data_IF_176398062475
#
_entry.id   IF_176398062475
#
_cell.length_a   1.000
_cell.length_b   1.000
_cell.length_c   1.000
_cell.angle_alpha   90.00
_cell.angle_beta   90.00
_cell.angle_gamma   90.00
#
_symmetry.space_group_name_H-M   'P 1'
#
loop_
_entity.id
_entity.type
_entity.pdbx_description
1 polymer ?
#
# COMPACT_ATOMS: atom_id res chain seq x y z
N UNK A 1 -57.47 7.47 -9.09
CA UNK A 1 -57.15 7.31 -10.42
C UNK A 1 -56.53 6.41 -11.11
N UNK A 2 -57.51 5.11 -11.34
CA UNK A 2 -57.37 4.61 -12.45
C UNK A 2 -56.44 3.80 -13.06
N UNK A 3 -56.08 2.87 -12.51
CA UNK A 3 -57.04 1.29 -13.20
C UNK A 3 -56.50 0.87 -13.92
N UNK A 4 -56.25 -0.78 -14.00
CA UNK A 4 -55.54 -1.43 -14.40
C UNK A 4 -56.08 -2.09 -15.75
N UNK A 5 -55.66 -3.44 -16.33
CA UNK A 5 -55.77 -4.29 -17.53
C UNK A 5 -56.60 -4.90 -17.96
N UNK A 6 -56.85 -5.72 -19.07
CA UNK A 6 -56.26 -7.01 -19.09
C UNK A 6 -55.34 -8.20 -20.36
N UNK A 7 -55.11 -9.46 -19.95
CA UNK A 7 -54.64 -10.62 -21.29
C UNK A 7 -56.05 -10.59 -21.34
N UNK A 8 -56.46 -11.59 -22.15
CA UNK A 8 -57.05 -12.97 -22.77
C UNK A 8 -57.36 -13.09 -24.25
N UNK A 9 -56.50 -14.22 -24.92
CA UNK A 9 -56.51 -16.18 -25.14
C UNK A 9 -57.91 -16.12 -26.23
N UNK A 10 -57.26 -16.82 -26.53
CA UNK A 10 -57.97 -18.16 -27.86
C UNK A 10 -59.15 -17.82 -28.53
N UNK A 11 -58.99 -18.59 -30.06
CA UNK A 11 -59.43 -20.02 -30.34
C UNK A 11 -59.06 -20.13 -31.15
N UNK A 12 -59.34 -21.34 -31.80
CA UNK A 12 -59.01 -22.51 -32.88
C UNK A 12 -59.63 -22.33 -34.43
N UNK A 13 -59.15 -23.06 -35.23
CA UNK A 13 -59.83 -23.71 -36.42
C UNK A 13 -60.24 -23.35 -37.67
N UNK A 14 -59.34 -24.37 -38.71
CA UNK A 14 -58.98 -24.65 -40.19
C UNK A 14 -60.42 -24.14 -40.93
N UNK A 15 -60.81 -24.56 -42.05
CA UNK A 15 -60.09 -25.60 -43.04
C UNK A 15 -60.14 -24.67 -44.66
N UNK A 16 -59.33 -26.09 -44.96
CA UNK A 16 -59.23 -26.80 -46.42
C UNK A 16 -59.08 -25.63 -47.61
N UNK A 17 -58.62 -26.63 -48.71
CA UNK A 17 -57.87 -26.58 -49.78
C UNK A 17 -58.11 -26.06 -51.82
N UNK A 18 -56.98 -26.30 -52.13
CA UNK A 18 -57.87 -25.98 -53.63
C UNK A 18 -56.41 -26.21 -54.44
N UNK A 19 -55.75 -27.14 -55.68
CA UNK A 19 -56.63 -28.05 -56.26
C UNK A 19 -56.66 -27.24 -57.59
N UNK A 20 -56.06 -27.39 -58.83
CA UNK A 20 -56.31 -27.30 -60.34
C UNK A 20 -55.24 -28.18 -60.91
N UNK A 21 -55.48 -29.42 -61.35
CA UNK A 21 -56.42 -29.72 -62.57
C UNK A 21 -55.94 -29.18 -63.83
N UNK A 22 -54.82 -30.60 -64.34
CA UNK A 22 -54.60 -30.66 -65.63
C UNK A 22 -55.35 -30.74 -66.53
N UNK A 23 -55.63 -30.35 -68.18
CA UNK A 23 -56.37 -30.88 -69.44
C UNK A 23 -55.57 -31.98 -70.04
N UNK A 24 -56.51 -32.59 -71.41
CA UNK A 24 -56.02 -34.00 -71.59
C UNK A 24 -54.98 -34.11 -73.11
N UNK A 25 -55.05 -35.29 -73.06
CA UNK A 25 -54.52 -36.01 -74.25
C UNK A 25 -55.21 -35.87 -75.49
N UNK A 26 -54.38 -35.97 -76.64
CA UNK A 26 -54.93 -36.55 -78.33
C UNK A 26 -55.85 -35.72 -79.28
N UNK A 27 -55.19 -35.54 -80.69
CA UNK A 27 -54.15 -36.37 -81.24
C UNK A 27 -54.33 -35.89 -82.50
N UNK A 28 -52.85 -36.03 -83.38
CA UNK A 28 -52.64 -36.88 -84.60
C UNK A 28 -53.42 -35.84 -86.06
N UNK A 29 -52.41 -35.41 -86.86
CA UNK A 29 -51.07 -35.77 -87.58
C UNK A 29 -51.06 -34.80 -88.99
N UNK A 30 -49.00 -34.22 -89.01
CA UNK A 30 -48.92 -34.56 -90.30
C UNK A 30 -47.37 -33.58 -90.28
N UNK A 31 -46.21 -35.35 -90.98
CA UNK A 31 -46.31 -35.19 -91.70
C UNK A 31 -44.97 -34.02 -92.68
N UNK A 32 -44.11 -33.89 -92.14
CA UNK A 32 -43.15 -33.15 -93.04
C UNK A 32 -41.60 -33.76 -92.96
N UNK A 33 -40.82 -34.24 -93.90
CA UNK A 33 -40.16 -35.49 -93.58
C UNK A 33 -38.57 -34.85 -92.56
N UNK A 34 -38.64 -35.90 -91.64
CA UNK A 34 -36.92 -35.99 -91.28
C UNK A 34 -36.13 -35.79 -92.16
N UNK A 35 -35.54 -35.04 -91.57
CA UNK A 35 -33.51 -35.05 -92.17
C UNK A 35 -32.77 -36.18 -91.24
N UNK A 36 -32.03 -36.89 -91.78
CA UNK A 36 -31.32 -37.84 -91.60
C UNK A 36 -30.77 -37.89 -90.18
N UNK A 37 -31.04 -38.55 -89.45
CA UNK A 37 -30.24 -38.53 -87.76
C UNK A 37 -28.88 -38.40 -88.13
N UNK A 38 -28.08 -37.32 -87.36
CA UNK A 38 -26.52 -37.79 -87.19
C UNK A 38 -26.27 -38.61 -86.07
N UNK A 39 -26.21 -39.53 -85.63
CA UNK A 39 -26.16 -40.45 -84.50
C UNK A 39 -24.73 -40.23 -83.96
N UNK A 40 -24.04 -38.89 -84.47
CA UNK A 40 -22.52 -38.64 -83.84
C UNK A 40 -23.03 -37.49 -83.22
N UNK A 41 -24.12 -37.00 -82.78
CA UNK A 41 -24.33 -35.57 -82.14
C UNK A 41 -24.79 -35.82 -80.97
N UNK A 42 -25.58 -37.30 -80.61
CA UNK A 42 -26.55 -37.32 -79.26
C UNK A 42 -24.96 -38.35 -77.97
N UNK A 43 -23.94 -38.50 -78.64
CA UNK A 43 -22.73 -38.84 -77.44
C UNK A 43 -21.85 -37.80 -77.04
N UNK A 44 -22.12 -36.46 -77.56
CA UNK A 44 -21.11 -35.70 -77.44
C UNK A 44 -21.99 -34.31 -76.49
N UNK A 45 -23.42 -34.86 -76.63
CA UNK A 45 -24.26 -34.27 -75.42
C UNK A 45 -24.21 -34.81 -73.86
N UNK A 46 -24.00 -36.39 -74.16
CA UNK A 46 -24.26 -37.03 -72.79
C UNK A 46 -22.85 -37.10 -72.15
N UNK A 47 -21.54 -36.97 -73.20
CA UNK A 47 -20.71 -36.85 -72.23
C UNK A 47 -20.21 -35.41 -72.15
N UNK A 48 -21.17 -34.45 -72.74
CA UNK A 48 -20.54 -32.73 -71.83
C UNK A 48 -21.81 -32.93 -70.76
N UNK A 49 -22.95 -33.09 -70.66
CA UNK A 49 -23.48 -33.27 -69.29
C UNK A 49 -22.61 -34.17 -68.58
N UNK A 50 -22.78 -35.04 -68.78
CA UNK A 50 -21.18 -35.97 -67.47
C UNK A 50 -20.16 -34.93 -67.35
N UNK A 51 -19.34 -34.23 -68.03
CA UNK A 51 -18.54 -33.64 -67.07
C UNK A 51 -18.88 -32.33 -67.03
N UNK A 52 -19.68 -31.68 -67.50
CA UNK A 52 -20.24 -30.79 -66.78
C UNK A 52 -20.71 -31.03 -65.11
N UNK A 53 -21.60 -31.93 -64.99
CA UNK A 53 -21.78 -32.84 -63.44
C UNK A 53 -20.64 -32.81 -63.23
N UNK A 54 -20.03 -33.16 -63.56
CA UNK A 54 -18.11 -33.89 -62.82
C UNK A 54 -17.88 -32.54 -62.17
N UNK A 55 -17.39 -31.75 -62.89
CA UNK A 55 -16.71 -30.11 -62.48
C UNK A 55 -17.81 -29.68 -61.87
N UNK A 56 -19.10 -29.28 -61.49
CA UNK A 56 -20.11 -28.87 -60.93
C UNK A 56 -19.72 -29.77 -59.52
N UNK A 57 -19.60 -31.28 -59.76
CA UNK A 57 -19.44 -31.50 -57.84
C UNK A 57 -18.49 -31.17 -57.66
N UNK A 58 -17.34 -31.58 -58.49
CA UNK A 58 -15.93 -30.62 -58.04
C UNK A 58 -15.78 -29.15 -57.54
N UNK A 59 -16.51 -28.74 -57.94
CA UNK A 59 -16.83 -26.94 -57.75
C UNK A 59 -17.24 -26.96 -56.42
N UNK A 60 -17.87 -27.68 -55.86
CA UNK A 60 -19.14 -27.77 -54.89
C UNK A 60 -18.35 -28.71 -53.49
N UNK A 61 -17.40 -29.57 -53.92
CA UNK A 61 -16.43 -29.87 -52.94
C UNK A 61 -15.62 -28.84 -52.84
N UNK A 62 -14.85 -28.21 -53.26
CA UNK A 62 -14.13 -27.43 -53.05
C UNK A 62 -13.99 -26.04 -52.58
N UNK A 63 -15.48 -25.86 -52.95
CA UNK A 63 -16.23 -24.75 -52.44
C UNK A 63 -16.39 -25.23 -50.56
N UNK A 64 -16.90 -26.08 -50.37
CA UNK A 64 -17.60 -26.67 -49.11
C UNK A 64 -15.83 -27.26 -48.19
N UNK A 65 -14.94 -27.50 -48.74
CA UNK A 65 -13.73 -27.34 -48.03
C UNK A 65 -13.03 -26.26 -48.14
N UNK A 66 -12.94 -25.28 -48.98
CA UNK A 66 -13.04 -23.66 -48.94
C UNK A 66 -13.43 -23.36 -47.69
N UNK A 67 -14.72 -23.42 -47.69
CA UNK A 67 -15.77 -22.80 -46.52
C UNK A 67 -14.97 -23.25 -45.06
N UNK A 68 -14.77 -24.88 -44.92
CA UNK A 68 -14.74 -25.37 -43.44
C UNK A 68 -13.43 -24.67 -43.02
N UNK A 69 -12.20 -24.69 -44.01
CA UNK A 69 -10.95 -24.36 -43.77
C UNK A 69 -10.89 -22.92 -43.30
N UNK A 70 -11.67 -22.29 -44.17
CA UNK A 70 -12.11 -20.83 -43.36
C UNK A 70 -12.62 -20.50 -41.84
N UNK A 71 -13.57 -21.50 -42.23
CA UNK A 71 -14.34 -21.49 -40.60
C UNK A 71 -13.57 -21.60 -39.42
N UNK A 72 -12.81 -22.77 -39.48
CA UNK A 72 -11.52 -23.33 -39.19
C UNK A 72 -10.52 -22.25 -37.87
N UNK A 73 -10.02 -21.40 -39.44
CA UNK A 73 -8.79 -20.66 -39.40
C UNK A 73 -9.62 -19.37 -38.43
N UNK A 74 -10.96 -18.67 -38.66
CA UNK A 74 -12.04 -18.13 -38.36
C UNK A 74 -11.90 -17.89 -36.70
N UNK A 75 -12.38 -19.30 -36.55
CA UNK A 75 -12.68 -19.76 -34.88
C UNK A 75 -11.01 -19.81 -34.26
N UNK A 76 -10.13 -20.34 -34.89
CA UNK A 76 -9.04 -19.82 -34.77
C UNK A 76 -8.38 -18.69 -33.84
N UNK A 77 -8.54 -17.62 -35.17
CA UNK A 77 -8.30 -16.16 -34.75
C UNK A 77 -9.36 -15.33 -33.52
N UNK A 78 -10.97 -16.32 -33.70
CA UNK A 78 -11.63 -15.23 -32.60
C UNK A 78 -11.03 -16.32 -31.22
N UNK A 79 -10.51 -17.29 -30.97
CA UNK A 79 -9.90 -17.44 -29.61
C UNK A 79 -9.13 -17.32 -29.45
N UNK A 80 -8.09 -16.61 -30.41
CA UNK A 80 -6.50 -15.69 -30.25
C UNK A 80 -7.05 -14.33 -29.52
N UNK A 81 -8.32 -13.61 -30.33
CA UNK A 81 -8.41 -12.36 -29.76
C UNK A 81 -8.89 -12.39 -28.46
N UNK A 82 -9.76 -13.68 -28.33
CA UNK A 82 -9.95 -13.71 -26.86
C UNK A 82 -8.97 -13.40 -25.50
N UNK A 83 -8.07 -14.53 -25.93
CA UNK A 83 -6.62 -14.34 -25.34
C UNK A 83 -6.04 -13.36 -25.47
N UNK A 84 -5.89 -12.54 -25.95
CA UNK A 84 -5.08 -11.15 -26.60
C UNK A 84 -5.83 -10.16 -25.34
N UNK A 85 -7.03 -10.37 -25.59
CA UNK A 85 -8.22 -9.30 -24.42
C UNK A 85 -8.23 -9.71 -22.76
N UNK A 86 -7.95 -11.21 -22.84
CA UNK A 86 -7.87 -11.12 -21.22
C UNK A 86 -6.14 -10.81 -20.92
N UNK A 87 -5.31 -11.01 -21.74
CA UNK A 87 -3.83 -10.62 -21.23
C UNK A 87 -3.57 -9.30 -21.36
N UNK A 88 -4.19 -8.27 -21.80
CA UNK A 88 -4.57 -6.79 -22.08
C UNK A 88 -5.33 -6.18 -21.00
N UNK A 89 -6.35 -6.98 -20.59
CA UNK A 89 -6.71 -6.75 -19.08
C UNK A 89 -6.13 -6.77 -18.14
N UNK A 90 -5.09 -7.98 -17.71
CA UNK A 90 -4.06 -8.42 -16.56
C UNK A 90 -3.39 -7.19 -16.84
N UNK A 91 -2.56 -7.36 -18.08
CA UNK A 91 -1.38 -6.02 -18.35
C UNK A 91 -1.59 -4.38 -18.05
N UNK A 92 -3.05 -4.14 -18.30
CA UNK A 92 -3.34 -2.61 -17.68
C UNK A 92 -3.74 -2.58 -15.91
N UNK A 93 -3.74 -3.76 -15.42
CA UNK A 93 -4.00 -3.95 -14.01
C UNK A 93 -2.47 -3.54 -13.79
N UNK A 94 -1.75 -4.51 -13.71
CA UNK A 94 -0.28 -4.31 -13.50
C UNK A 94 0.61 -3.56 -13.45
N UNK A 95 0.37 -2.66 -15.25
CA UNK A 95 0.77 -1.29 -14.98
C UNK A 95 0.44 0.15 -14.78
N UNK A 96 -1.14 -0.38 -13.83
CA UNK A 96 -1.35 0.43 -12.89
C UNK A 96 -1.29 0.48 -11.53
N UNK A 97 -0.75 -1.16 -11.14
CA UNK A 97 -0.23 -1.60 -9.61
C UNK A 97 0.95 -0.77 -9.99
N UNK A 98 1.91 -1.32 -10.80
CA UNK A 98 3.04 -0.95 -11.34
C UNK A 98 3.72 0.73 -11.10
N UNK A 99 2.40 1.65 -11.77
CA UNK A 99 2.71 3.24 -11.71
C UNK A 99 2.56 3.74 -10.43
N UNK A 100 1.19 3.16 -9.58
CA UNK A 100 1.05 3.61 -8.08
C UNK A 100 2.39 3.24 -7.03
N UNK A 101 3.03 2.01 -7.13
CA UNK A 101 4.07 1.77 -6.53
C UNK A 101 4.99 2.70 -7.13
N UNK A 102 5.41 2.86 -8.24
CA UNK A 102 6.93 3.93 -8.65
C UNK A 102 6.58 5.05 -7.73
N UNK A 103 5.38 5.72 -8.55
CA UNK A 103 4.73 7.18 -7.42
C UNK A 103 4.97 7.10 -5.61
N UNK A 104 4.60 5.48 -5.07
CA UNK A 104 4.84 6.35 -3.69
C UNK A 104 6.04 5.71 -3.41
N UNK A 105 7.01 5.31 -4.91
CA UNK A 105 8.59 5.19 -4.37
C UNK A 105 8.84 6.71 -4.57
N UNK A 106 8.60 7.34 -5.26
CA UNK A 106 9.10 8.82 -5.35
C UNK A 106 9.07 9.68 -4.32
N UNK A 107 7.70 9.57 -3.91
CA UNK A 107 7.33 10.07 -2.81
C UNK A 107 8.42 9.64 -1.53
N UNK A 108 8.73 8.79 -1.21
CA UNK A 108 9.98 8.56 -0.55
C UNK A 108 11.09 8.77 -0.90
N UNK A 109 11.28 8.83 -1.98
CA UNK A 109 13.12 9.49 -2.69
C UNK A 109 12.86 10.75 -2.25
N UNK A 110 11.70 11.66 -2.72
CA UNK A 110 11.83 12.94 -3.29
C UNK A 110 11.70 13.44 -1.29
N UNK A 111 11.88 12.86 0.02
CA UNK A 111 11.83 13.65 1.12
C UNK A 111 13.18 14.17 1.34
N UNK A 112 14.04 13.69 0.53
CA UNK A 112 14.96 14.65 0.53
C UNK A 112 16.17 13.92 1.46
N UNK A 113 17.21 15.07 1.99
CA UNK A 113 17.79 15.40 3.49
C UNK A 113 16.70 14.63 4.72
N UNK A 114 17.30 12.89 5.05
CA UNK A 114 16.30 12.13 5.89
C UNK A 114 16.43 12.76 7.13
N UNK A 115 15.93 13.14 8.28
CA UNK A 115 16.45 13.05 9.67
C UNK A 115 17.07 12.11 9.81
N UNK A 116 15.82 10.93 9.96
CA UNK A 116 16.24 9.28 10.12
C UNK A 116 17.00 8.79 9.08
N UNK A 117 18.32 8.45 9.03
CA UNK A 117 19.34 8.10 8.25
C UNK A 117 19.22 7.26 7.84
N UNK A 118 19.06 6.60 6.16
CA UNK A 118 19.01 5.21 5.73
C UNK A 118 19.83 4.72 4.95
N UNK A 119 20.81 3.88 5.49
CA UNK A 119 21.95 3.10 4.07
C UNK A 119 22.10 3.65 2.98
N UNK A 120 23.14 4.03 2.77
CA UNK A 120 22.73 4.63 0.87
C UNK A 120 22.78 3.63 -0.13
N UNK A 121 22.97 2.19 0.03
CA UNK A 121 22.94 1.30 -0.50
C UNK A 121 20.98 0.82 -0.82
N UNK A 122 20.62 0.88 0.44
CA UNK A 122 19.04 0.46 0.46
C UNK A 122 18.58 1.87 -0.34
N UNK A 123 18.63 3.07 -0.31
CA UNK A 123 18.36 3.76 -1.42
C UNK A 123 18.84 4.06 -2.80
N UNK A 124 19.58 3.88 -2.87
CA UNK A 124 20.18 3.18 -4.27
C UNK A 124 19.17 2.23 -4.91
N UNK A 125 19.02 0.90 -3.74
CA UNK A 125 17.79 -0.13 -4.66
C UNK A 125 16.88 0.57 -4.82
N UNK A 126 16.51 1.45 -4.00
CA UNK A 126 14.83 1.70 -4.16
C UNK A 126 14.65 2.69 -5.61
N UNK A 127 15.84 3.67 -5.27
CA UNK A 127 15.75 4.62 -6.51
C UNK A 127 15.98 3.53 -7.79
N UNK A 128 16.74 2.48 -7.91
CA UNK A 128 17.26 2.48 -9.04
C UNK A 128 15.51 0.98 -9.22
N UNK A 129 14.96 0.67 -8.33
CA UNK A 129 14.02 0.13 -8.60
C UNK A 129 12.33 0.99 -8.87
N UNK A 130 12.79 1.79 -8.95
CA UNK A 130 11.65 2.82 -9.24
C UNK A 130 12.28 3.14 -11.19
N UNK A 131 13.50 3.65 -10.74
CA UNK A 131 13.37 3.67 -12.56
C UNK A 131 13.79 2.52 -13.42
N UNK A 132 14.04 1.50 -13.13
CA UNK A 132 13.40 -0.15 -14.02
C UNK A 132 11.96 -0.02 -14.16
N UNK A 133 11.17 0.29 -12.84
CA UNK A 133 9.99 -0.17 -13.22
C UNK A 133 9.22 1.03 -14.03
N UNK A 134 9.75 2.44 -13.91
CA UNK A 134 9.24 3.75 -15.13
C UNK A 134 9.57 2.97 -16.63
N UNK A 135 10.65 2.34 -16.83
CA UNK A 135 11.40 1.90 -18.20
C UNK A 135 10.19 0.40 -18.00
N UNK A 136 9.91 -0.29 -17.65
CA UNK A 136 9.27 -1.38 -17.52
C UNK A 136 7.82 -0.75 -17.68
N UNK A 137 7.13 0.33 -17.57
CA UNK A 137 5.88 0.48 -17.35
C UNK A 137 5.75 1.32 -18.69
N UNK A 138 6.72 1.93 -19.58
CA UNK A 138 6.89 2.14 -20.42
C UNK A 138 6.61 1.26 -21.65
N UNK A 139 7.29 0.72 -21.55
CA UNK A 139 7.70 -0.76 -22.63
C UNK A 139 6.27 -1.34 -22.80
N UNK A 140 5.25 -1.43 -21.17
CA UNK A 140 4.11 -2.66 -21.17
C UNK A 140 2.92 -1.41 -21.85
N UNK A 141 2.95 -0.15 -21.74
CA UNK A 141 2.12 0.65 -22.93
C UNK A 141 2.36 0.50 -24.05
N UNK A 142 3.58 0.89 -25.03
CA UNK A 142 3.85 0.07 -26.12
C UNK A 142 3.28 -1.32 -26.53
N UNK A 143 3.41 -2.09 -25.33
CA UNK A 143 2.98 -3.38 -26.42
C UNK A 143 1.52 -3.01 -25.93
N UNK A 144 0.67 -2.23 -24.94
CA UNK A 144 -0.65 -2.09 -25.36
C UNK A 144 -1.11 -1.42 -26.58
N UNK A 145 -0.32 -0.54 -27.13
CA UNK A 145 -0.44 0.43 -27.97
C UNK A 145 -0.80 -1.09 -29.29
N UNK A 146 0.34 -1.84 -29.39
CA UNK A 146 -0.17 -2.74 -30.65
C UNK A 146 -1.07 -2.66 -31.24
N UNK A 147 -0.86 -2.44 -32.86
CA UNK A 147 -2.56 -2.55 -33.45
C UNK A 147 -2.83 -4.23 -33.75
N UNK A 148 -3.93 -4.58 -33.29
CA UNK A 148 -4.74 -6.10 -33.71
C UNK A 148 -5.11 -5.95 -35.10
N UNK A 149 -5.00 -7.16 -35.99
CA UNK A 149 -5.69 -7.31 -36.85
C UNK A 149 -7.10 -7.11 -37.11
N UNK A 150 -7.86 -6.67 -38.25
CA UNK A 150 -9.07 -6.22 -38.54
C UNK A 150 -9.84 -6.88 -38.68
N UNK A 151 -11.06 -7.15 -38.17
CA UNK A 151 -12.24 -8.15 -38.71
C UNK A 151 -12.29 -7.96 -40.10
N UNK A 152 -12.07 -9.23 -41.13
CA UNK A 152 -12.35 -9.06 -42.52
C UNK A 152 -14.05 -9.83 -43.04
N UNK A 153 -14.46 -9.34 -43.50
CA UNK A 153 -15.37 -9.95 -44.46
C UNK A 153 -15.28 -11.44 -44.97
N UNK A 154 -16.00 -12.45 -44.72
CA UNK A 154 -15.60 -13.85 -45.30
C UNK A 154 -16.04 -13.38 -46.57
N UNK A 155 -15.45 -13.65 -47.70
CA UNK A 155 -15.80 -14.30 -48.73
C UNK A 155 -16.56 -14.91 -49.39
N UNK A 156 -17.29 -14.85 -50.99
CA UNK A 156 -18.02 -15.46 -51.01
C UNK A 156 -17.57 -17.00 -52.21
N UNK A 157 -16.18 -17.40 -52.61
CA UNK A 157 -16.09 -18.13 -52.90
C UNK A 157 -14.86 -18.66 -53.18
N UNK A 158 -14.75 -19.57 -53.76
CA UNK A 158 -13.87 -20.61 -53.13
C UNK A 158 -12.20 -20.44 -53.37
N UNK A 159 -12.13 -19.64 -54.40
CA UNK A 159 -10.22 -19.11 -54.51
C UNK A 159 -9.90 -18.21 -53.51
N UNK A 160 -11.19 -16.94 -53.33
CA UNK A 160 -10.60 -15.85 -52.22
C UNK A 160 -10.95 -17.13 -50.93
N UNK A 161 -11.86 -18.11 -50.64
CA UNK A 161 -11.50 -18.60 -49.29
C UNK A 161 -10.35 -19.02 -48.52
N UNK A 162 -9.36 -19.66 -49.96
CA UNK A 162 -8.17 -19.91 -49.90
C UNK A 162 -7.11 -19.24 -49.56
N UNK A 163 -7.17 -17.92 -50.25
CA UNK A 163 -6.43 -16.37 -49.98
C UNK A 163 -6.82 -15.94 -48.22
N UNK A 164 -8.04 -16.05 -47.86
CA UNK A 164 -8.39 -15.31 -47.02
C UNK A 164 -8.40 -16.06 -45.57
N UNK A 165 -8.36 -17.38 -45.79
CA UNK A 165 -7.89 -18.77 -44.98
C UNK A 165 -6.24 -18.32 -44.44
N UNK A 166 -5.45 -18.43 -45.34
CA UNK A 166 -3.97 -18.32 -45.76
C UNK A 166 -3.65 -16.85 -44.43
N UNK A 167 -4.74 -15.85 -45.02
CA UNK A 167 -3.91 -14.75 -43.85
C UNK A 167 -4.72 -14.48 -42.33
N UNK A 168 -5.82 -15.21 -42.11
CA UNK A 168 -6.37 -15.59 -41.05
C UNK A 168 -5.53 -16.32 -40.40
N UNK A 169 -4.57 -17.40 -40.78
CA UNK A 169 -3.83 -18.11 -40.01
C UNK A 169 -2.35 -17.22 -39.68
N UNK A 170 -1.95 -15.98 -40.55
CA UNK A 170 -1.02 -15.33 -40.55
C UNK A 170 -1.70 -14.46 -38.94
N UNK A 171 -2.74 -13.60 -39.43
CA UNK A 171 -3.46 -12.88 -38.30
C UNK A 171 -3.32 -14.12 -36.64
N UNK A 172 -3.65 -15.17 -36.71
CA UNK A 172 -3.85 -16.11 -35.62
C UNK A 172 -2.42 -15.98 -35.39
N UNK A 173 -1.44 -16.46 -35.84
CA UNK A 173 0.38 -16.25 -35.66
C UNK A 173 0.67 -14.88 -34.83
N UNK A 174 -0.04 -13.70 -35.53
CA UNK A 174 0.02 -12.48 -35.14
C UNK A 174 -0.79 -12.02 -33.68
N UNK A 175 -1.43 -12.53 -33.33
CA UNK A 175 -2.08 -12.64 -32.35
C UNK A 175 -1.65 -13.03 -31.30
N UNK A 176 -1.38 -14.35 -31.46
CA UNK A 176 -0.29 -14.72 -30.59
C UNK A 176 0.93 -14.48 -29.73
N UNK A 177 1.43 -13.64 -30.93
CA UNK A 177 2.43 -12.91 -30.75
C UNK A 177 2.71 -11.94 -29.82
N UNK A 178 1.07 -11.49 -30.10
CA UNK A 178 0.86 -10.30 -29.20
C UNK A 178 0.54 -10.69 -27.71
N UNK A 179 0.04 -11.73 -27.71
CA UNK A 179 -0.53 -11.96 -26.78
C UNK A 179 0.58 -12.90 -25.85
N UNK A 180 1.49 -13.48 -26.03
CA UNK A 180 2.51 -13.59 -25.33
C UNK A 180 3.76 -12.42 -25.44
N UNK A 181 3.98 -11.84 -25.85
CA UNK A 181 4.29 -9.75 -25.77
C UNK A 181 3.60 -9.47 -24.52
N UNK A 182 2.11 -9.72 -24.43
CA UNK A 182 1.45 -9.34 -23.35
C UNK A 182 2.12 -9.76 -22.27
N UNK A 183 1.68 -10.92 -22.02
CA UNK A 183 2.13 -12.19 -20.96
C UNK A 183 2.99 -11.70 -20.64
N UNK A 184 4.28 -11.91 -21.13
CA UNK A 184 5.64 -11.67 -20.75
C UNK A 184 6.13 -10.21 -20.32
N UNK A 185 5.47 -8.58 -20.63
CA UNK A 185 5.28 -7.62 -19.94
C UNK A 185 4.76 -7.70 -18.41
N UNK A 186 3.58 -8.08 -18.62
CA UNK A 186 2.50 -8.53 -17.33
C UNK A 186 3.59 -9.04 -16.33
N UNK A 187 4.58 -10.22 -16.91
CA UNK A 187 5.56 -10.70 -15.79
C UNK A 187 6.67 -9.73 -15.31
N UNK A 188 7.26 -9.24 -16.26
CA UNK A 188 8.24 -7.81 -15.80
C UNK A 188 7.46 -7.01 -14.66
N UNK A 189 6.35 -6.44 -15.41
CA UNK A 189 5.41 -5.39 -14.31
C UNK A 189 5.40 -5.90 -13.49
N UNK A 190 4.64 -7.35 -12.81
CA UNK A 190 4.50 -7.38 -11.69
C UNK A 190 5.97 -7.90 -10.80
N UNK A 191 7.30 -8.20 -11.53
CA UNK A 191 8.68 -8.17 -11.10
C UNK A 191 9.33 -7.06 -10.60
N UNK A 192 8.61 -6.07 -11.23
CA UNK A 192 8.97 -4.55 -10.76
C UNK A 192 8.22 -3.94 -9.88
N UNK A 193 6.99 -4.46 -9.51
CA UNK A 193 6.33 -4.60 -8.79
C UNK A 193 6.70 -4.37 -7.13
N UNK A 194 7.05 -5.92 -7.20
CA UNK A 194 7.72 -6.34 -6.33
C UNK A 194 9.24 -5.84 -5.70
N UNK A 195 9.89 -5.47 -6.89
CA UNK A 195 11.52 -5.27 -6.53
C UNK A 195 10.68 -3.90 -5.95
N UNK A 196 10.14 -2.77 -6.54
CA UNK A 196 10.08 -1.63 -5.71
C UNK A 196 9.33 -1.62 -4.51
N UNK A 197 8.06 -2.57 -3.94
CA UNK A 197 7.65 -2.84 -3.02
C UNK A 197 8.94 -3.36 -1.70
N UNK A 198 9.44 -4.44 -2.03
CA UNK A 198 10.84 -5.08 -1.69
C UNK A 198 11.95 -4.23 -1.02
N UNK A 199 12.05 -3.27 -1.75
CA UNK A 199 13.07 -2.49 -1.62
C UNK A 199 12.02 -0.62 -0.79
N UNK A 200 11.21 -0.32 -0.64
CA UNK A 200 10.41 0.64 -0.23
C UNK A 200 10.02 0.29 1.34
N UNK A 201 9.48 -1.30 1.36
CA UNK A 201 9.52 -1.49 2.41
C UNK A 201 10.58 -1.79 3.76
N UNK A 202 11.62 -2.09 3.31
CA UNK A 202 13.14 -2.20 3.38
C UNK A 202 13.29 -0.89 4.16
N UNK A 203 13.42 0.18 3.44
CA UNK A 203 14.00 1.49 3.11
C UNK A 203 12.81 2.23 4.66
N UNK A 204 11.74 1.89 4.61
CA UNK A 204 10.78 1.96 5.79
C UNK A 204 10.99 1.83 7.12
N UNK A 205 11.53 0.04 6.75
CA UNK A 205 11.77 -0.81 7.94
C UNK A 205 13.13 0.05 8.78
N UNK A 206 14.16 -0.05 8.25
CA UNK A 206 15.24 0.85 8.46
C UNK A 206 15.44 2.33 9.14
N UNK A 207 14.26 2.83 8.15
CA UNK A 207 14.11 4.24 9.12
C UNK A 207 13.59 4.37 10.79
N UNK A 208 12.55 3.19 10.31
CA UNK A 208 11.67 3.27 12.00
C UNK A 208 12.79 2.72 12.90
N UNK A 209 13.14 1.59 12.73
CA UNK A 209 14.22 1.21 13.35
C UNK A 209 15.39 1.97 14.03
N UNK A 210 15.62 2.96 13.27
CA UNK A 210 16.31 4.09 13.72
C UNK A 210 15.97 4.78 14.80
N UNK A 211 14.47 5.15 15.13
CA UNK A 211 13.93 5.72 15.84
C UNK A 211 14.40 5.95 17.13
N UNK A 212 14.78 4.50 17.90
CA UNK A 212 15.43 4.37 19.44
C UNK A 212 16.28 4.94 19.36
N UNK A 213 17.26 4.70 18.46
CA UNK A 213 18.83 5.69 19.05
C UNK A 213 18.79 6.94 18.75
N UNK A 214 17.41 7.27 17.23
CA UNK A 214 17.82 8.68 17.42
C UNK A 214 16.94 9.57 18.57
N UNK A 215 15.72 8.92 19.06
CA UNK A 215 15.37 9.51 20.77
C UNK A 215 16.31 9.27 21.06
N UNK A 216 17.29 8.89 21.79
CA UNK A 216 18.58 8.34 22.47
C UNK A 216 19.36 9.83 22.41
N UNK A 217 20.14 9.96 21.21
CA UNK A 217 20.65 11.25 20.85
C UNK A 217 19.98 12.35 21.02
N UNK A 218 19.11 12.53 21.31
CA UNK A 218 18.16 13.94 21.70
C UNK A 218 17.50 14.09 23.28
N UNK A 219 18.05 14.14 24.15
CA UNK A 219 17.22 13.81 25.39
C UNK A 219 17.02 14.94 25.55
N UNK A 220 16.83 16.21 25.52
CA UNK A 220 16.40 17.20 25.70
C UNK A 220 15.19 17.53 25.03
N UNK A 221 14.66 16.57 24.11
CA UNK A 221 13.38 17.24 23.40
C UNK A 221 11.96 16.39 24.42
N UNK A 222 10.57 16.98 23.74
CA UNK A 222 10.05 17.30 24.83
C UNK A 222 9.02 16.04 24.71
N UNK A 223 8.56 15.03 26.37
CA UNK A 223 7.87 14.15 25.98
C UNK A 223 6.52 13.94 24.34
N UNK A 224 5.84 15.00 24.25
CA UNK A 224 4.88 14.93 22.93
C UNK A 224 5.92 14.98 21.33
N UNK A 225 6.90 15.25 21.37
CA UNK A 225 7.75 14.91 20.04
C UNK A 225 8.02 13.25 20.31
N UNK A 226 8.40 13.13 21.51
CA UNK A 226 8.79 11.40 21.42
C UNK A 226 8.02 10.63 21.31
N UNK A 227 6.81 10.77 21.79
CA UNK A 227 5.47 9.83 21.11
C UNK A 227 5.24 10.21 20.28
N UNK A 228 4.93 11.52 19.24
CA UNK A 228 4.74 11.13 17.81
C UNK A 228 5.91 10.19 17.00
N UNK A 229 7.32 10.78 17.62
CA UNK A 229 8.26 9.68 16.78
C UNK A 229 7.80 8.27 17.02
N UNK A 230 7.47 7.91 18.06
CA UNK A 230 7.52 6.21 18.52
C UNK A 230 6.22 5.80 17.77
N UNK A 231 5.15 6.75 17.88
CA UNK A 231 3.85 6.75 17.22
C UNK A 231 4.22 6.20 15.43
N UNK A 232 4.89 6.96 14.61
CA UNK A 232 5.16 7.45 13.74
C UNK A 232 6.28 6.04 13.21
N UNK A 233 7.71 5.74 13.84
CA UNK A 233 7.52 4.71 13.26
C UNK A 233 7.01 3.51 14.08
N UNK A 234 6.35 3.52 14.54
CA UNK A 234 4.90 1.91 14.81
C UNK A 234 4.31 2.27 13.84
N UNK A 235 3.97 3.01 13.04
CA UNK A 235 3.05 2.84 12.03
C UNK A 235 4.03 2.45 10.92
N UNK A 236 5.09 3.31 10.62
CA UNK A 236 6.20 3.02 9.47
C UNK A 236 6.76 1.39 9.22
N UNK A 237 6.87 0.28 10.79
CA UNK A 237 6.69 -0.72 10.57
C UNK A 237 5.31 -1.72 10.96
N UNK A 238 4.66 -1.18 10.41
CA UNK A 238 2.80 -2.02 10.39
C UNK A 238 3.07 -1.86 8.71
N UNK A 239 3.50 -1.04 8.08
CA UNK A 239 3.67 -1.09 6.55
C UNK A 239 3.95 -2.73 5.79
N UNK A 240 3.48 -3.40 5.15
CA UNK A 240 3.42 -4.79 4.51
C UNK A 240 3.52 -4.52 2.81
N UNK A 241 3.58 -3.22 2.24
CA UNK A 241 3.52 -2.93 0.70
C UNK A 241 3.66 -1.53 0.66
N UNK A 242 4.30 -0.98 -0.19
CA UNK A 242 4.65 0.14 -1.01
C UNK A 242 3.10 0.61 -2.18
N UNK A 243 2.38 1.89 -1.39
CA UNK A 243 1.28 2.53 -2.05
C UNK A 243 1.47 3.96 -1.25
N UNK A 244 0.82 4.56 -1.80
CA UNK A 244 0.34 5.85 -1.16
C UNK A 244 0.30 5.96 0.70
N UNK A 245 0.12 4.86 1.27
CA UNK A 245 0.15 5.09 2.96
C UNK A 245 1.22 5.03 3.24
N UNK A 246 1.98 3.83 2.51
CA UNK A 246 3.18 3.89 3.04
C UNK A 246 4.09 4.92 2.40
N UNK A 247 4.10 5.71 1.60
CA UNK A 247 4.68 6.84 1.58
C UNK A 247 4.13 7.79 2.76
N UNK A 248 2.85 8.17 2.68
CA UNK A 248 2.40 9.24 3.64
C UNK A 248 3.07 8.51 5.05
N UNK A 249 3.10 7.48 5.48
CA UNK A 249 3.94 6.79 6.73
C UNK A 249 5.24 7.15 7.19
N UNK A 250 6.11 7.03 5.83
CA UNK A 250 7.52 7.53 5.58
C UNK A 250 7.67 8.85 6.04
N UNK A 251 6.94 9.53 5.48
CA UNK A 251 6.93 11.43 5.59
C UNK A 251 6.82 11.75 6.68
N UNK A 252 5.16 10.92 6.98
CA UNK A 252 5.28 11.21 8.63
C UNK A 252 6.54 11.06 10.08
N UNK A 253 7.07 9.62 9.24
CA UNK A 253 8.16 9.41 10.27
C UNK A 253 9.30 11.01 10.27
N UNK A 254 9.91 11.22 9.00
CA UNK A 254 10.80 11.81 8.70
C UNK A 254 10.57 13.21 9.27
N UNK A 255 9.16 13.35 9.06
CA UNK A 255 8.62 15.09 10.19
C UNK A 255 8.95 14.40 11.88
N UNK A 256 8.64 13.82 11.79
CA UNK A 256 8.65 13.70 13.77
C UNK A 256 9.69 13.59 14.24
N UNK A 257 10.98 12.88 13.50
CA UNK A 257 12.26 12.83 13.85
C UNK A 257 12.76 14.60 13.34
N UNK A 258 12.35 15.55 12.68
CA UNK A 258 13.19 16.39 12.59
C UNK A 258 11.96 17.51 13.23
N UNK A 259 10.62 17.15 13.82
CA UNK A 259 9.99 17.40 15.04
C UNK A 259 10.57 17.70 16.35
N UNK A 260 11.56 16.58 16.52
CA UNK A 260 12.06 16.05 17.48
C UNK A 260 13.69 16.91 17.86
N UNK A 261 14.26 17.00 16.74
CA UNK A 261 15.68 18.33 16.96
C UNK A 261 14.43 19.89 16.80
N UNK A 262 13.55 20.37 16.42
CA UNK A 262 13.27 21.52 16.84
C UNK A 262 12.80 21.42 18.26
N UNK A 263 11.84 20.53 18.53
CA UNK A 263 11.94 20.83 19.98
C UNK A 263 12.90 21.07 20.83
N UNK A 264 14.13 19.84 20.89
CA UNK A 264 15.49 19.79 21.25
C UNK A 264 15.72 21.24 21.65
N UNK A 265 16.05 21.73 19.99
CA UNK A 265 16.47 23.01 20.25
C UNK A 265 15.96 24.37 20.96
N UNK A 266 14.96 23.94 20.75
CA UNK A 266 14.06 25.36 21.83
C UNK A 266 13.92 25.11 22.93
N UNK A 267 13.84 24.00 23.31
CA UNK A 267 14.37 23.33 24.80
C UNK A 267 15.86 23.86 25.78
N UNK A 268 16.73 23.36 24.74
CA UNK A 268 18.08 23.90 24.97
C UNK A 268 18.16 25.49 24.46
N UNK A 269 17.62 25.81 24.00
CA UNK A 269 17.48 27.39 23.91
C UNK A 269 16.86 28.01 25.38
N UNK A 270 16.00 27.44 25.83
CA UNK A 270 15.20 28.06 26.73
C UNK A 270 16.33 27.87 28.07
N UNK A 271 16.77 26.72 28.27
CA UNK A 271 18.11 26.16 29.01
C UNK A 271 19.10 26.61 29.29
N UNK A 272 19.35 28.00 28.14
CA UNK A 272 20.50 28.90 28.09
C UNK A 272 20.59 29.94 29.04
N UNK A 273 22.25 30.13 29.15
CA UNK A 273 22.74 31.27 30.34
C UNK A 273 23.76 30.29 31.23
N UNK A 274 24.01 31.13 32.72
CA UNK A 274 25.03 30.37 33.40
C UNK A 274 24.58 28.93 33.76
N UNK A 275 23.38 28.87 33.99
CA UNK A 275 22.93 27.59 34.94
C UNK A 275 22.74 25.98 33.64
N UNK A 276 22.91 26.48 32.39
CA UNK A 276 22.80 25.42 31.71
C UNK A 276 23.26 24.06 31.68
N UNK A 277 24.66 23.79 32.31
CA UNK A 277 25.56 22.72 32.44
C UNK A 277 24.47 22.09 33.61
N UNK A 278 24.46 22.88 34.94
CA UNK A 278 23.75 22.15 36.15
C UNK A 278 22.64 21.77 35.64
N UNK A 279 21.34 22.58 35.08
CA UNK A 279 20.64 21.41 34.43
C UNK A 279 20.49 20.72 33.43
N UNK A 280 21.38 20.77 32.34
CA UNK A 280 22.00 19.32 31.68
C UNK A 280 22.10 17.69 32.80
N UNK A 281 22.70 17.87 33.53
CA UNK A 281 23.62 17.10 34.80
C UNK A 281 22.43 16.82 35.61
N UNK A 282 21.35 17.37 35.79
CA UNK A 282 20.60 17.51 36.68
C UNK A 282 19.31 16.76 35.74
N UNK A 283 18.81 16.85 34.85
CA UNK A 283 17.77 16.29 34.20
C UNK A 283 18.43 14.93 33.46
N UNK A 284 20.08 14.94 32.96
CA UNK A 284 20.53 13.17 33.13
C UNK A 284 20.95 12.29 34.31
N UNK A 285 20.97 13.28 35.47
CA UNK A 285 20.56 12.31 36.67
C UNK A 285 19.13 11.79 37.24
N UNK A 286 18.03 12.85 36.91
CA UNK A 286 16.42 12.11 37.24
C UNK A 286 16.57 11.12 36.21
N UNK A 287 16.75 11.11 35.25
CA UNK A 287 16.48 9.88 33.72
C UNK A 287 16.85 9.25 34.26
N UNK A 288 18.61 9.09 34.86
CA UNK A 288 19.24 7.91 35.94
C UNK A 288 18.33 7.54 36.68
N UNK A 289 17.05 8.05 37.39
CA UNK A 289 16.33 7.52 38.35
C UNK A 289 15.38 6.86 38.15
N UNK A 290 14.69 6.90 36.86
CA UNK A 290 13.26 6.61 36.39
C UNK A 290 13.30 5.94 34.93
N UNK A 291 13.95 5.01 34.72
CA UNK A 291 14.07 4.39 33.66
C UNK A 291 13.00 3.10 33.35
N UNK A 292 12.82 4.25 31.60
CA UNK A 292 11.43 4.02 31.28
C UNK A 292 10.06 4.79 31.53
N UNK A 293 10.57 6.14 32.20
CA UNK A 293 9.61 7.20 31.84
C UNK A 293 10.40 8.01 31.30
N UNK A 294 8.92 8.67 30.52
CA UNK A 294 9.62 10.11 29.41
C UNK A 294 9.72 11.39 30.55
N UNK A 295 10.66 11.71 30.35
CA UNK A 295 10.86 12.99 31.85
C UNK A 295 10.85 13.90 30.46
N UNK A 296 10.29 15.48 30.83
CA UNK A 296 10.20 16.52 30.48
C UNK A 296 10.48 17.40 31.57
N UNK A 297 11.45 18.47 31.25
CA UNK A 297 11.78 19.50 32.64
C UNK A 297 11.69 21.08 32.29
N UNK A 298 10.83 21.77 33.38
CA UNK A 298 10.60 23.21 33.26
C UNK A 298 11.74 24.11 34.47
N UNK A 299 11.72 24.83 33.75
CA UNK A 299 12.72 25.35 34.72
C UNK A 299 12.30 27.44 35.25
N UNK A 300 12.09 27.21 36.48
CA UNK A 300 11.62 28.86 37.21
C UNK A 300 12.57 29.38 37.86
N UNK A 301 12.46 30.73 38.62
CA UNK A 301 12.81 31.38 39.64
C UNK A 301 12.74 30.78 40.76
N UNK A 302 11.09 30.39 40.83
CA UNK A 302 10.23 30.09 41.96
C UNK A 302 8.94 29.29 41.73
N UNK A 303 9.47 27.56 42.33
CA UNK A 303 8.49 26.73 42.29
C UNK A 303 7.86 26.29 43.44
N UNK A 304 6.69 26.00 43.30
CA UNK A 304 5.57 25.90 44.94
C UNK A 304 6.35 27.04 45.82
N UNK A 305 6.54 28.37 45.86
CA UNK A 305 6.80 29.23 46.42
C UNK A 305 8.34 29.53 47.07
N UNK A 306 9.12 28.20 46.65
CA UNK A 306 10.26 28.12 46.67
C UNK A 306 11.36 28.50 46.15
N UNK A 307 12.14 28.93 46.17
CA UNK A 307 13.53 29.49 45.09
C UNK A 307 14.58 30.55 45.22
N UNK A 308 14.19 31.66 46.46
CA UNK A 308 15.11 32.80 46.43
C UNK A 308 15.76 32.19 48.07
N UNK A 309 16.79 32.89 48.51
CA UNK A 309 17.24 32.62 49.52
C UNK A 309 17.57 31.49 50.25
N UNK A 310 18.14 30.83 49.14
CA UNK A 310 18.51 29.34 49.61
C UNK A 310 17.53 28.15 49.26
N UNK A 311 16.20 28.94 49.30
CA UNK A 311 14.96 27.74 49.37
C UNK A 311 15.05 27.04 47.70
N UNK A 312 14.66 25.68 48.17
CA UNK A 312 14.53 25.41 46.43
C UNK A 312 13.32 24.37 46.56
N UNK A 313 12.79 24.65 45.58
CA UNK A 313 11.05 24.54 45.31
C UNK A 313 11.21 23.14 43.51
N UNK A 314 10.70 21.81 43.87
CA UNK A 314 10.07 21.32 43.08
C UNK A 314 8.67 21.22 42.86
N UNK A 315 8.19 20.55 41.49
CA UNK A 315 6.81 20.03 41.15
C UNK A 315 6.77 19.58 40.00
N UNK A 316 6.04 18.58 39.93
CA UNK A 316 6.00 17.09 39.42
C UNK A 316 4.49 16.95 38.72
N UNK A 317 4.05 17.01 37.45
CA UNK A 317 2.95 16.46 36.98
C UNK A 317 3.17 15.33 36.26
N UNK A 318 2.33 14.06 36.38
CA UNK A 318 2.40 12.97 35.78
C UNK A 318 1.53 12.35 35.31
N UNK A 319 1.53 11.56 33.73
CA UNK A 319 0.62 11.08 33.38
C UNK A 319 0.34 9.38 33.25
N UNK A 320 -0.17 8.42 33.44
CA UNK A 320 -0.78 7.15 33.18
C UNK A 320 -1.11 6.48 32.14
N UNK A 321 -0.59 6.86 31.25
CA UNK A 321 -0.87 6.92 29.77
C UNK A 321 0.36 5.82 29.38
N UNK A 322 -0.07 5.60 28.21
CA UNK A 322 1.36 4.47 27.67
C UNK A 322 1.82 5.43 26.05
N UNK A 323 3.49 5.83 26.20
CA UNK A 323 4.06 5.60 27.28
C UNK A 323 4.20 6.52 28.75
N UNK A 324 4.12 6.19 29.45
CA UNK A 324 4.31 6.61 30.97
C UNK A 324 4.89 8.01 30.84
N UNK A 325 4.53 8.91 31.15
CA UNK A 325 5.19 10.66 31.59
C UNK A 325 4.78 11.44 32.34
N UNK A 326 6.12 12.44 32.78
CA UNK A 326 6.09 13.19 33.28
C UNK A 326 6.47 14.36 33.21
N UNK A 327 6.40 15.59 33.66
CA UNK A 327 6.88 16.75 33.27
C UNK A 327 7.41 17.27 35.00
N UNK A 328 9.11 17.67 34.93
CA UNK A 328 9.52 17.74 36.28
C UNK A 328 9.86 19.64 36.62
N UNK A 329 9.33 20.69 37.00
CA UNK A 329 9.71 21.59 37.00
C UNK A 329 10.11 22.31 38.42
N UNK A 330 11.67 22.65 37.80
CA UNK A 330 12.46 23.13 39.39
C UNK A 330 13.00 24.21 39.05
N UNK A 331 12.72 24.57 40.64
CA UNK A 331 13.46 26.06 40.64
C UNK A 331 15.06 26.44 39.88
N UNK A 332 15.23 27.29 39.87
CA UNK A 332 16.93 28.29 39.62
C UNK A 332 17.75 27.79 40.75
N UNK A 333 17.20 27.92 41.91
CA UNK A 333 18.26 27.60 43.15
C UNK A 333 18.79 26.32 43.40
N UNK A 334 17.91 25.15 42.44
CA UNK A 334 18.33 23.49 42.66
C UNK A 334 19.75 23.27 41.44
N UNK A 335 19.73 24.17 40.28
CA UNK A 335 20.55 24.59 39.45
C UNK A 335 21.72 25.10 39.93
N UNK A 336 21.24 26.14 40.62
CA UNK A 336 22.69 26.95 41.69
C UNK A 336 23.51 25.96 42.67
N UNK A 337 22.19 25.22 43.75
CA UNK A 337 22.93 24.83 45.00
C UNK A 337 23.76 23.56 44.21
N UNK A 338 23.66 22.42 42.50
CA UNK A 338 23.82 21.69 42.11
C UNK A 338 25.27 21.41 41.97
N UNK A 339 25.99 20.20 42.55
CA UNK A 339 25.56 19.38 43.04
C UNK A 339 25.61 19.00 44.75
N UNK A 340 25.13 19.59 45.05
CA UNK A 340 24.75 19.51 47.03
C UNK A 340 24.03 18.10 47.68
N UNK A 341 23.92 17.74 48.11
CA UNK A 341 23.46 16.54 49.15
C UNK A 341 21.77 16.85 48.51
N UNK A 342 21.49 17.70 49.12
CA UNK A 342 20.19 18.40 49.59
C UNK A 342 19.62 18.85 48.16
N UNK A 343 20.36 19.38 46.65
CA UNK A 343 19.74 19.41 45.76
C UNK A 343 19.31 18.15 45.10
N UNK A 344 20.55 17.33 45.64
CA UNK A 344 20.41 15.63 44.32
C UNK A 344 18.68 15.09 45.41
N UNK A 345 18.64 14.88 46.67
CA UNK A 345 17.36 14.61 47.65
C UNK A 345 16.16 15.05 47.02
N UNK A 346 16.03 16.55 46.67
CA UNK A 346 14.81 17.20 46.14
C UNK A 346 14.88 16.71 44.74
N UNK A 347 15.33 16.55 43.93
CA UNK A 347 15.17 15.70 42.55
C UNK A 347 15.34 14.53 42.49
N UNK A 348 15.81 13.85 43.59
CA UNK A 348 15.48 12.36 43.61
C UNK A 348 14.02 12.25 44.21
N UNK A 349 13.31 12.77 45.00
CA UNK A 349 11.81 13.26 45.62
C UNK A 349 10.99 13.51 44.08
N UNK A 350 11.00 14.87 43.52
CA UNK A 350 10.07 14.90 42.27
C UNK A 350 10.56 13.28 41.32
N UNK A 351 11.68 12.62 41.21
CA UNK A 351 11.36 11.24 40.37
C UNK A 351 10.81 10.39 41.12
N UNK A 352 10.66 10.77 42.24
CA UNK A 352 9.96 9.67 42.69
C UNK A 352 7.67 9.60 42.56
N UNK A 353 7.96 11.11 42.23
CA UNK A 353 6.31 11.23 41.71
C UNK A 353 6.69 10.91 40.23
N UNK A 354 7.07 11.03 39.58
CA UNK A 354 7.19 10.56 38.17
C UNK A 354 7.29 9.27 37.89
N UNK A 355 7.86 8.35 38.45
CA UNK A 355 7.80 7.28 38.69
C UNK A 355 6.75 5.87 39.08
N UNK A 356 6.06 6.38 39.81
CA UNK A 356 4.92 6.26 40.24
C UNK A 356 3.72 6.09 39.16
N UNK A 357 3.98 6.55 37.52
CA UNK A 357 3.45 6.19 36.13
C UNK A 357 4.12 4.48 36.32
N UNK A 358 5.06 4.33 36.24
CA UNK A 358 4.99 2.72 36.58
C UNK A 358 4.95 1.95 37.69
N UNK A 359 4.45 2.44 38.24
CA UNK A 359 4.16 1.62 39.88
C UNK A 359 3.02 1.71 40.75
N UNK A 360 1.86 2.45 39.98
CA UNK A 360 0.95 2.79 40.16
C UNK A 360 -0.18 2.08 41.75
N UNK A 361 -0.07 0.75 41.52
CA UNK A 361 -0.72 -0.34 41.93
C UNK A 361 0.04 -0.60 43.26
N UNK A 362 1.31 -0.44 43.64
CA UNK A 362 1.90 -0.69 44.44
C UNK A 362 2.06 0.19 46.25
N UNK A 363 1.25 1.32 46.09
CA UNK A 363 0.36 2.64 46.94
C UNK A 363 -0.38 2.76 46.42
N UNK A 364 -1.09 3.99 47.45
CA UNK A 364 -2.09 4.63 47.66
C UNK A 364 -2.16 5.73 47.01
N UNK A 365 -2.47 5.83 45.78
CA UNK A 365 -2.51 7.05 44.86
C UNK A 365 -3.37 8.04 44.85
N UNK A 366 -4.64 7.84 45.67
CA UNK A 366 -5.51 8.20 45.73
C UNK A 366 -5.62 9.71 46.94
N UNK A 367 -4.67 10.23 47.74
CA UNK A 367 -3.96 11.23 48.62
C UNK A 367 -3.03 11.87 48.34
N UNK A 368 -2.98 13.37 48.74
CA UNK A 368 -2.09 14.42 48.52
C UNK A 368 -0.84 13.38 49.29
N UNK A 369 -0.97 13.42 50.68
CA UNK A 369 0.07 12.91 51.90
C UNK A 369 -0.02 11.14 50.91
N UNK A 370 -0.22 10.41 50.96
CA UNK A 370 0.05 9.54 49.99
C UNK A 370 0.98 9.79 49.13
N UNK A 371 0.79 10.52 48.00
CA UNK A 371 1.63 10.52 46.72
C UNK A 371 3.02 11.39 47.59
N UNK A 372 2.72 11.85 48.26
CA UNK A 372 4.03 12.52 48.75
C UNK A 372 4.85 11.54 49.44
N UNK A 373 4.10 10.83 50.41
CA UNK A 373 5.12 9.36 51.20
C UNK A 373 5.68 8.64 49.96
N UNK A 374 5.14 8.54 48.89
CA UNK A 374 5.89 7.83 47.96
C UNK A 374 6.71 8.66 47.26
N UNK A 375 6.65 9.61 46.93
CA UNK A 375 7.88 10.51 46.48
C UNK A 375 9.14 10.18 47.46
N UNK A 376 8.93 10.74 48.52
CA UNK A 376 10.01 10.52 50.00
C UNK A 376 10.58 9.28 50.06
N UNK A 377 9.44 8.22 49.60
CA UNK A 377 9.65 6.92 49.93
C UNK A 377 11.23 6.43 48.64
N UNK A 378 10.42 6.62 47.77
CA UNK A 378 11.56 6.41 46.39
C UNK A 378 13.03 7.09 46.50
N UNK A 379 12.96 8.38 47.09
CA UNK A 379 14.07 9.46 47.25
C UNK A 379 15.23 8.25 48.26
N UNK A 380 14.22 7.81 49.60
CA UNK A 380 14.94 7.51 50.38
C UNK A 380 15.92 6.18 49.93
N UNK A 381 14.83 4.98 49.69
CA UNK A 381 15.04 4.30 48.86
C UNK A 381 16.57 3.99 48.00
N UNK A 382 16.77 5.51 46.65
CA UNK A 382 17.64 5.84 45.88
C UNK A 382 19.55 5.72 47.01
N UNK A 383 19.03 6.24 48.09
CA UNK A 383 20.11 6.47 49.07
C UNK A 383 20.22 7.85 49.48
N UNK A 384 18.99 9.05 48.82
CA UNK A 384 18.90 10.16 49.42
C UNK A 384 18.27 10.63 50.70
N UNK A 385 19.11 10.69 51.66
CA UNK A 385 18.51 10.64 52.95
C UNK A 385 18.37 12.13 53.57
N UNK A 386 19.08 13.08 52.78
CA UNK A 386 18.73 14.72 53.31
C UNK A 386 17.44 14.94 53.28
N UNK A 387 16.97 15.80 54.31
CA UNK A 387 16.15 16.33 54.72
C UNK A 387 15.06 16.71 53.50
N UNK A 388 15.79 17.31 52.62
CA UNK A 388 15.28 18.10 51.44
C UNK A 388 14.59 16.85 50.26
N UNK A 389 14.86 15.58 50.50
CA UNK A 389 14.09 14.54 50.06
C UNK A 389 12.21 14.22 49.85
N UNK A 390 11.79 15.46 51.20
CA UNK A 390 10.85 15.31 51.26
C UNK A 390 10.44 15.26 52.83
N UNK A 391 11.45 14.70 53.13
CA UNK A 391 11.38 14.26 54.83
C UNK A 391 10.59 15.88 55.76
N UNK A 392 11.63 16.88 55.35
CA UNK A 392 11.17 18.08 56.17
C UNK A 392 9.91 18.47 55.58
N UNK A 393 9.10 18.78 54.73
CA UNK A 393 8.15 19.10 54.80
C UNK A 393 6.70 17.75 54.65
N UNK A 394 7.34 16.95 54.82
CA UNK A 394 5.83 15.64 55.01
C UNK A 394 6.28 15.14 55.94
N UNK A 395 7.48 14.31 56.56
CA UNK A 395 7.87 13.69 57.05
C UNK A 395 8.34 12.31 56.88
N UNK A 396 8.81 11.69 57.95
CA UNK A 396 9.31 10.09 57.23
C UNK A 396 8.08 8.95 56.64
N UNK A 397 8.23 8.28 55.58
CA UNK A 397 7.35 7.85 55.11
C UNK A 397 7.42 5.73 55.92
N UNK A 398 6.03 5.80 56.11
CA UNK A 398 6.18 4.13 56.44
C UNK A 398 7.50 3.22 55.91
N UNK A 399 7.79 2.43 56.81
CA UNK A 399 9.22 1.35 56.05
C UNK A 399 8.29 0.40 54.99
N UNK A 400 7.00 -0.33 54.85
CA UNK A 400 6.38 -0.71 53.43
C UNK A 400 6.48 0.66 52.80
N UNK A 401 6.07 1.54 52.15
CA UNK A 401 6.22 2.63 51.15
C UNK A 401 7.90 2.36 50.96
N UNK A 402 8.93 2.45 51.60
CA UNK A 402 10.33 2.33 51.56
C UNK A 402 10.54 0.82 50.40
N UNK A 403 10.23 -0.07 51.37
CA UNK A 403 10.19 -1.37 50.50
C UNK A 403 9.40 -1.46 49.32
N UNK A 404 8.29 -0.70 49.65
CA UNK A 404 7.93 -0.88 47.97
C UNK A 404 8.35 -0.26 46.69
N UNK A 405 8.60 1.14 47.27
CA UNK A 405 9.63 1.94 45.98
C UNK A 405 10.66 1.03 45.63
N UNK A 406 12.02 0.56 46.95
CA UNK A 406 12.23 -0.33 46.31
C UNK A 406 12.57 -1.49 45.93
N UNK A 407 11.41 -1.80 45.27
CA UNK A 407 10.33 -3.00 44.96
C UNK A 407 10.44 -2.58 43.22
N UNK A 408 10.10 -1.41 43.45
CA UNK A 408 9.44 -0.76 41.56
C UNK A 408 10.55 -0.90 41.02
N UNK A 409 11.91 -0.55 41.40
CA UNK A 409 13.35 -0.76 40.36
C UNK A 409 13.35 -1.46 39.05
#
# INVERSE_FOLDING_TARGET
>A
MTAPPPSVAATATGPAPGGHRLPPVLSSASGVPRPPRDRRRLKGILVGAIGTVVVLTGLGITQLVANQGYDEAASGVEDATRSVTAQQTELRQRTADLIAATDAGHVIIDTGAPALAVPEDLWAALDSAVAEGETTGGEAEDVLATRLPADETKPGWFWDLFAATSRLAEDQSTLRDVAESMDSASTSAAASVDAVRTNGVAVLTTAAEAAGAFESAHPSTRNAAVIALRGAAADALAVTEVDDAAAAAYVALQKAATDVVAAEDAELAEKAGPLRNARLEIEAFARSLAPGVLLEFDWAPVVNGAGYNGSMGGYTTWWWDEPGRAVIELSNSVAEQWPAERSRALVAHEVGHAISVKCQDMYDSSTQDSIEKWATAWAISMGFTDDANGVWAYGYPPQNYIDAAAGCR
#
